data_IF_715095785333
#
_entry.id   IF_715095785333
#
_cell.length_a   1.000
_cell.length_b   1.000
_cell.length_c   1.000
_cell.angle_alpha   90.00
_cell.angle_beta   90.00
_cell.angle_gamma   90.00
#
_symmetry.space_group_name_H-M   'P 1'
#
loop_
_entity.id
_entity.type
_entity.pdbx_description
1 polymer ?
#
# COMPACT_ATOMS: atom_id res chain seq x y z
N UNK A 1 1.48 -10.20 -10.34
CA UNK A 1 1.01 -10.34 -9.34
C UNK A 1 -0.43 -9.20 -10.02
N UNK A 2 -1.59 -9.63 -9.25
CA UNK A 2 -2.66 -8.27 -9.45
C UNK A 2 -2.68 -7.64 -8.51
N UNK A 3 -2.79 -6.23 -8.28
CA UNK A 3 -3.05 -5.67 -7.64
C UNK A 3 -3.91 -5.66 -6.07
N UNK A 4 -4.69 -6.87 -6.21
CA UNK A 4 -6.03 -6.94 -5.55
C UNK A 4 -4.42 -7.57 -4.31
N UNK A 5 -3.80 -8.86 -4.98
CA UNK A 5 -3.38 -10.00 -3.97
C UNK A 5 -2.32 -9.47 -3.56
N UNK A 6 -1.64 -7.82 -3.81
CA UNK A 6 -0.60 -7.69 -3.20
C UNK A 6 -1.15 -6.31 -2.03
N UNK A 7 -1.87 -5.97 -2.47
CA UNK A 7 -2.66 -5.08 -1.63
C UNK A 7 -3.44 -5.68 -0.32
N UNK A 8 -4.62 -6.97 -0.66
CA UNK A 8 -5.05 -7.70 0.27
C UNK A 8 -3.72 -8.17 0.66
N UNK A 9 -2.70 -8.56 0.20
CA UNK A 9 -1.49 -9.09 1.62
C UNK A 9 -1.00 -8.11 2.52
N UNK A 10 -0.70 -6.74 2.27
CA UNK A 10 -0.14 -5.76 3.03
C UNK A 10 -1.45 -5.52 3.66
N UNK A 11 -2.99 -5.28 3.63
CA UNK A 11 -3.88 -5.12 4.24
C UNK A 11 -3.72 -6.34 5.77
N UNK A 12 -3.72 -7.69 5.06
CA UNK A 12 -3.90 -8.56 6.09
C UNK A 12 -2.82 -8.42 7.09
N UNK A 13 -1.23 -8.35 6.74
CA UNK A 13 -0.31 -7.90 7.61
C UNK A 13 -0.24 -7.04 8.65
N UNK A 14 -0.79 -5.46 8.16
CA UNK A 14 -0.60 -4.73 8.85
C UNK A 14 -1.83 -4.17 10.12
N UNK A 15 -2.87 -4.74 9.36
CA UNK A 15 -4.33 -5.31 9.99
C UNK A 15 -4.00 -6.18 11.16
N UNK A 16 -2.71 -7.34 10.82
CA UNK A 16 -2.92 -7.76 12.50
C UNK A 16 -2.48 -7.02 13.49
N UNK A 17 -1.87 -6.06 13.31
CA UNK A 17 -1.18 -4.92 14.47
C UNK A 17 -2.68 -4.33 15.73
N UNK A 18 -2.93 -4.20 16.21
CA UNK A 18 -3.79 -3.87 17.37
C UNK A 18 -4.40 -2.25 17.07
N UNK A 19 -3.71 -1.83 16.96
CA UNK A 19 -3.52 -0.55 16.52
C UNK A 19 -3.88 0.04 15.31
N UNK A 20 -3.57 -0.80 14.50
CA UNK A 20 -3.60 -0.47 13.14
C UNK A 20 -5.04 -0.12 12.54
N UNK A 21 -5.02 1.38 12.12
CA UNK A 21 -6.23 1.86 11.24
C UNK A 21 -5.58 2.32 10.16
N UNK A 22 -6.03 1.48 9.00
CA UNK A 22 -5.10 1.88 7.70
C UNK A 22 -6.12 2.76 7.28
N UNK A 23 -5.44 3.76 6.25
CA UNK A 23 -6.47 4.86 5.63
C UNK A 23 -6.06 4.50 4.35
N UNK A 24 -5.26 4.29 3.76
CA UNK A 24 -4.78 3.55 2.18
C UNK A 24 -3.57 2.72 2.03
N UNK A 25 -3.81 1.67 1.14
CA UNK A 25 -2.87 0.59 0.79
C UNK A 25 -3.63 0.86 -0.94
N UNK A 26 -2.85 1.52 -1.53
CA UNK A 26 -2.56 1.58 -3.03
C UNK A 26 -1.38 1.24 -3.76
N UNK A 27 -1.43 0.80 -5.19
CA UNK A 27 -0.49 0.19 -5.91
C UNK A 27 -0.66 1.37 -7.07
N UNK A 28 0.42 2.16 -7.76
CA UNK A 28 0.41 3.12 -8.63
C UNK A 28 1.35 3.25 -9.47
N UNK A 29 0.77 3.81 -10.70
CA UNK A 29 2.47 4.00 -11.57
C UNK A 29 3.08 5.07 -10.46
N UNK A 30 4.43 4.86 -10.66
CA UNK A 30 5.56 5.69 -9.45
C UNK A 30 5.74 6.84 -10.01
N UNK A 31 5.19 7.53 -11.47
CA UNK A 31 5.39 8.45 -11.91
C UNK A 31 3.99 9.51 -12.25
N UNK A 32 3.15 8.90 -12.27
CA UNK A 32 1.94 9.50 -12.48
C UNK A 32 0.79 9.55 -11.29
N UNK A 33 1.50 8.56 -10.15
CA UNK A 33 0.20 8.40 -9.20
C UNK A 33 -1.11 8.07 -9.67
N UNK A 34 -1.20 7.75 -10.78
CA UNK A 34 -2.48 6.93 -10.93
C UNK A 34 -2.57 5.38 -11.03
N UNK A 35 -3.82 4.69 -10.61
CA UNK A 35 -4.15 4.03 -9.93
C UNK A 35 -3.83 2.48 -11.64
N UNK A 36 -3.04 1.79 -11.37
CA UNK A 36 -2.83 0.17 -12.37
C UNK A 36 -3.80 -1.18 -11.62
N UNK A 37 -3.87 -1.51 -12.70
CA UNK A 37 -4.29 -3.22 -12.65
C UNK A 37 -3.35 -4.42 -12.25
N UNK A 38 -2.35 -4.12 -12.82
CA UNK A 38 -1.03 -5.09 -13.09
C UNK A 38 0.41 -4.30 -12.65
N UNK A 39 1.15 -5.56 -11.35
CA UNK A 39 1.90 -4.34 -11.19
C UNK A 39 3.36 -4.83 -12.17
N UNK A 40 4.02 -3.94 -12.22
CA UNK A 40 4.85 -3.73 -13.66
C UNK A 40 6.07 -3.41 -12.84
N UNK A 41 7.14 -2.91 -13.77
CA UNK A 41 8.67 -1.95 -13.61
C UNK A 41 8.08 -0.63 -13.29
N UNK A 42 8.31 0.07 -12.13
CA UNK A 42 8.44 1.10 -11.85
C UNK A 42 6.84 1.48 -11.33
N UNK A 43 6.03 0.46 -10.15
CA UNK A 43 5.10 0.12 -9.82
C UNK A 43 5.78 0.41 -8.24
N UNK A 44 4.38 1.74 -8.03
CA UNK A 44 4.81 2.32 -6.27
C UNK A 44 3.62 1.32 -5.74
N UNK A 45 4.28 0.80 -4.32
CA UNK A 45 3.09 0.21 -2.98
C UNK A 45 3.26 1.77 -2.52
N UNK A 46 2.30 2.54 -2.23
CA UNK A 46 2.18 3.41 -1.04
C UNK A 46 1.16 2.94 0.13
N UNK A 47 1.45 3.64 1.62
CA UNK A 47 0.18 3.51 2.02
C UNK A 47 0.50 4.68 3.50
N UNK A 48 -0.57 4.23 3.77
CA UNK A 48 -1.45 5.28 5.08
C UNK A 48 -1.49 4.34 6.34
N UNK A 49 -1.00 4.26 7.52
CA UNK A 49 -1.84 3.81 8.30
C UNK A 49 -1.67 4.19 9.53
N UNK A 50 -2.54 4.68 10.42
CA UNK A 50 -2.52 5.36 11.97
C UNK A 50 -2.39 4.26 12.74
N UNK A 51 -1.60 4.75 14.28
CA UNK A 51 -1.45 3.70 15.26
C UNK A 51 -1.66 5.15 16.23
N UNK A 52 -2.90 4.92 16.78
CA UNK A 52 -3.46 5.47 17.80
C UNK A 52 -3.65 6.68 17.09
N UNK A 53 -2.82 7.80 17.50
CA UNK A 53 -3.45 9.58 17.10
C UNK A 53 -2.29 10.09 15.68
N UNK A 54 -1.27 9.19 15.90
CA UNK A 54 -0.07 9.02 15.04
C UNK A 54 -0.47 8.28 13.63
N UNK A 55 -0.05 9.31 12.75
CA UNK A 55 -0.37 8.65 11.13
C UNK A 55 0.96 8.28 10.27
N UNK A 56 1.31 7.29 10.25
CA UNK A 56 3.00 7.25 9.56
C UNK A 56 2.09 6.72 7.87
N UNK A 57 3.46 7.17 7.00
CA UNK A 57 3.52 6.67 6.09
C UNK A 57 4.75 5.62 5.18
N UNK A 58 4.18 5.12 4.34
CA UNK A 58 5.61 4.16 3.86
C UNK A 58 5.32 4.26 2.78
N UNK A 59 6.25 3.95 1.77
CA UNK A 59 6.58 3.43 0.52
C UNK A 59 7.49 2.33 -0.20
N UNK A 60 7.52 1.99 -1.50
CA UNK A 60 8.03 1.24 -1.97
C UNK A 60 8.10 0.93 -3.66
N UNK A 61 9.27 1.18 -4.19
CA UNK A 61 9.13 1.17 -5.57
C UNK A 61 8.93 -0.80 -5.81
N UNK A 62 8.22 -1.44 -6.54
CA UNK A 62 8.51 -2.30 -6.63
C UNK A 62 9.36 -2.69 -8.51
N UNK A 63 10.55 -3.67 -8.69
CA UNK A 63 11.16 -4.07 -10.06
C UNK A 63 9.88 -4.88 -10.39
#
# INVERSE_FOLDING_TARGET
KTVNEIVGFTQKIIGAAPLARIDYVELVDAETLQPIEFVRPSSLLALAVYFGKTRLIDNILLE
#
